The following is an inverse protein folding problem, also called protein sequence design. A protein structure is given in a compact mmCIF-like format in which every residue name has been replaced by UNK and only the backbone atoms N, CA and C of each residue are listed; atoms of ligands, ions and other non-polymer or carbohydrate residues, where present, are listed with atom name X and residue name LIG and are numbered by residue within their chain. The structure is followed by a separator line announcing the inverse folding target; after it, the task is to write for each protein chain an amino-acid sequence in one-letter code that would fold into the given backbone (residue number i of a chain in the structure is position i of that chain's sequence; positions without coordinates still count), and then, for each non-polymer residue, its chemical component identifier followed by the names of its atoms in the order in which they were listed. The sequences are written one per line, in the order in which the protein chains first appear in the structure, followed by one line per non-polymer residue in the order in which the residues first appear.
data_IF_453321980647
#
_entry.id   IF_453321980647
#
_cell.length_a   1.000
_cell.length_b   1.000
_cell.length_c   1.000
_cell.angle_alpha   90.00
_cell.angle_beta   90.00
_cell.angle_gamma   90.00
#
_symmetry.space_group_name_H-M   'P 1'
#
loop_
_entity.id
_entity.type
_entity.pdbx_description
1 polymer ?
#
# COMPACT_ATOMS: atom_id res chain seq x y z
N UNK A 1 -8.00 6.27 17.44
CA UNK A 1 -6.91 6.09 16.73
C UNK A 1 -7.62 6.15 14.98
N UNK A 2 -6.87 6.83 14.64
CA UNK A 2 -7.91 7.49 13.05
C UNK A 2 -7.26 6.02 12.42
N UNK A 3 -8.38 5.57 11.66
CA UNK A 3 -7.95 4.90 10.44
C UNK A 3 -7.60 5.15 9.28
N UNK A 4 -7.13 6.78 9.57
CA UNK A 4 -6.66 7.37 8.51
C UNK A 4 -5.07 7.49 8.56
N UNK A 5 -4.66 7.54 10.05
CA UNK A 5 -3.29 7.48 9.89
C UNK A 5 -2.82 6.03 10.11
N UNK A 6 -3.58 4.97 10.38
CA UNK A 6 -3.12 3.81 10.16
C UNK A 6 -2.90 3.45 8.72
N UNK A 7 -3.48 4.12 7.52
CA UNK A 7 -3.84 3.97 6.00
C UNK A 7 -2.28 4.50 5.90
N UNK A 8 -2.21 5.96 6.63
CA UNK A 8 -0.96 6.68 5.67
C UNK A 8 0.09 5.58 6.22
N UNK A 9 0.21 5.46 7.49
CA UNK A 9 1.72 4.46 7.84
C UNK A 9 1.80 3.12 6.96
N UNK A 10 0.81 2.69 6.53
CA UNK A 10 0.69 1.84 5.49
C UNK A 10 1.00 1.98 4.02
N UNK A 11 0.57 3.15 3.61
CA UNK A 11 1.29 3.87 2.49
C UNK A 11 2.75 4.43 2.36
N UNK A 12 3.35 4.81 3.59
CA UNK A 12 4.58 5.11 3.75
C UNK A 12 5.89 3.76 4.07
N UNK A 13 4.76 2.39 4.19
CA UNK A 13 5.57 1.16 4.52
C UNK A 13 6.19 0.79 2.86
N UNK A 14 4.80 1.33 2.01
CA UNK A 14 4.61 0.50 0.68
C UNK A 14 5.53 1.54 -0.42
N UNK A 15 5.92 2.74 -0.03
CA UNK A 15 6.73 3.70 -0.78
C UNK A 15 8.54 3.49 -0.53
N UNK A 16 8.38 3.14 0.83
CA UNK A 16 10.11 2.58 1.39
C UNK A 16 10.43 1.25 0.97
N UNK A 17 9.18 0.41 0.39
CA UNK A 17 9.75 -1.14 -0.37
C UNK A 17 8.76 -1.07 -1.62
N UNK A 18 8.86 0.15 -2.16
CA UNK A 18 8.44 0.42 -3.91
C UNK A 18 9.14 -1.04 -4.55
N UNK A 19 10.62 -0.63 -4.71
CA UNK A 19 11.11 -1.39 -5.65
C UNK A 19 11.43 -3.12 -5.18
N UNK A 20 11.27 -3.38 -3.95
CA UNK A 20 11.29 -4.47 -3.00
C UNK A 20 9.79 -5.20 -3.40
N UNK A 21 10.04 -6.35 -3.11
CA UNK A 21 8.71 -7.55 -2.79
C UNK A 21 7.93 -7.33 -1.40
N UNK A 22 6.51 -6.41 -1.50
CA UNK A 22 5.56 -5.79 -0.73
C UNK A 22 5.75 -7.39 0.12
N UNK A 23 5.76 -7.43 1.35
CA UNK A 23 5.16 -8.14 2.53
C UNK A 23 3.67 -7.97 2.73
N UNK A 24 2.41 -8.58 2.07
CA UNK A 24 1.51 -8.10 3.06
C UNK A 24 0.99 -8.22 4.37
N UNK A 25 1.61 -9.53 5.09
CA UNK A 25 1.34 -9.59 6.31
C UNK A 25 1.86 -8.65 6.93
N UNK A 26 3.43 -7.88 6.98
CA UNK A 26 3.94 -6.82 7.23
C UNK A 26 3.27 -5.77 7.42
N UNK A 27 2.58 -5.30 5.95
CA UNK A 27 1.55 -4.19 5.81
C UNK A 27 0.35 -4.10 6.79
N UNK A 28 0.04 -5.41 6.88
CA UNK A 28 -1.49 -6.14 7.59
C UNK A 28 -0.69 -5.58 9.17
N UNK A 29 0.73 -5.59 9.54
CA UNK A 29 0.44 -5.36 10.88
C UNK A 29 0.71 -4.10 11.36
N UNK A 30 1.24 -3.18 10.23
CA UNK A 30 1.36 -1.61 10.06
C UNK A 30 0.07 -1.18 10.54
N UNK A 31 -0.81 -1.41 9.40
CA UNK A 31 -2.66 -1.08 9.46
C UNK A 31 -3.66 -1.67 10.83
N UNK A 32 -2.52 -2.69 11.76
CA UNK A 32 -3.56 -3.10 12.25
C UNK A 32 -4.72 -3.93 11.85
N UNK A 33 -4.94 -4.67 10.88
CA UNK A 33 -5.90 -5.55 10.47
C UNK A 33 -5.42 -6.40 9.57
N UNK A 34 -5.74 -7.57 9.32
CA UNK A 34 -5.75 -8.80 8.33
C UNK A 34 -5.22 -8.14 7.02
N UNK A 35 -4.01 -8.75 6.32
CA UNK A 35 -4.26 -7.92 5.24
C UNK A 35 -4.78 -7.99 4.33
N UNK A 36 -6.25 -8.71 3.82
CA UNK A 36 -7.88 -9.28 3.53
C UNK A 36 -8.51 -7.72 3.80
N UNK A 37 -8.47 -7.42 4.46
CA UNK A 37 -9.31 -6.59 5.53
C UNK A 37 -8.79 -4.85 4.79
N UNK A 38 -7.42 -4.60 4.74
CA UNK A 38 -6.30 -4.27 4.54
C UNK A 38 -7.05 -3.61 2.91
N UNK A 39 -6.49 -4.77 2.40
CA UNK A 39 -7.30 -4.45 0.52
C UNK A 39 -7.95 -4.28 0.44
N UNK A 40 -9.13 -4.93 0.94
CA UNK A 40 -10.28 -4.62 0.79
C UNK A 40 -11.01 -2.98 1.05
N UNK A 41 -10.41 -2.61 2.60
CA UNK A 41 -10.46 -1.36 3.15
C UNK A 41 -10.18 -0.14 1.90
N UNK A 42 -8.61 -0.25 1.19
CA UNK A 42 -7.90 0.04 0.35
C UNK A 42 -8.75 0.14 -0.96
N UNK A 43 -9.18 -0.66 -1.30
CA UNK A 43 -9.71 -0.56 -2.89
C UNK A 43 -10.90 -0.04 -2.93
N UNK A 44 -11.66 -0.57 -1.72
CA UNK A 44 -13.27 0.38 -1.62
C UNK A 44 -12.76 2.17 -1.71
N UNK A 45 -12.09 2.69 -0.97
CA UNK A 45 -11.64 3.97 -0.90
C UNK A 45 -10.87 4.50 -2.24
N UNK A 46 -9.76 4.24 -2.50
CA UNK A 46 -9.09 4.07 -3.73
C UNK A 46 -9.96 3.96 -5.11
N UNK A 47 -10.49 3.47 -4.57
CA UNK A 47 -11.45 2.74 -6.08
C UNK A 47 -10.50 2.28 -7.06
N UNK A 48 -9.53 1.38 -6.70
CA UNK A 48 -8.52 0.36 -7.42
C UNK A 48 -8.15 -0.45 -6.51
N UNK A 49 -7.92 -1.69 -6.78
CA UNK A 49 -7.29 -2.83 -5.92
C UNK A 49 -5.63 -2.12 -5.81
N UNK A 50 -5.38 -2.64 -4.21
CA UNK A 50 -4.75 -2.20 -3.60
C UNK A 50 -3.07 -2.38 -4.79
N UNK A 51 -2.78 -4.21 -5.54
CA UNK A 51 -1.96 -4.63 -6.68
C UNK A 51 -1.81 -3.56 -7.61
N UNK A 52 -3.06 -3.19 -8.01
CA UNK A 52 -2.71 -2.15 -9.31
C UNK A 52 -2.58 -0.85 -8.84
N UNK A 53 -2.49 -0.07 -7.89
CA UNK A 53 -1.78 0.89 -7.08
C UNK A 53 -0.43 1.00 -6.80
N UNK A 54 0.30 -0.43 -6.40
CA UNK A 54 1.60 -0.25 -6.07
C UNK A 54 2.20 -0.58 -7.12
N UNK A 55 1.72 -1.37 -8.73
CA UNK A 55 2.07 -1.40 -9.67
C UNK A 55 2.26 -0.01 -10.48
N UNK A 56 1.12 0.90 -10.56
CA UNK A 56 1.11 2.00 -11.21
C UNK A 56 2.29 2.96 -10.84
N UNK A 57 2.53 3.07 -9.33
CA UNK A 57 3.55 3.44 -8.46
C UNK A 57 4.87 3.45 -8.99
N UNK A 58 5.50 1.52 -9.03
CA UNK A 58 6.47 1.25 -9.33
C UNK A 58 6.98 1.77 -11.26
N UNK A 59 5.99 1.86 -11.90
CA UNK A 59 5.87 2.47 -13.55
C UNK A 59 6.08 3.77 -13.30
N UNK A 60 5.76 4.78 -12.59
CA UNK A 60 5.65 5.93 -12.43
C UNK A 60 7.23 6.32 -11.80
N UNK A 61 7.67 5.70 -10.79
CA UNK A 61 9.14 6.06 -10.14
C UNK A 61 10.21 5.43 -11.01
N UNK A 62 9.72 4.36 -11.67
CA UNK A 62 10.92 4.26 -13.19
C UNK A 62 11.15 4.91 -13.87
N UNK A 63 9.94 5.90 -14.08
CA UNK A 63 9.95 6.96 -15.17
C UNK A 63 10.27 8.16 -14.89
N UNK A 64 10.21 8.29 -13.10
CA UNK A 64 11.56 9.33 -12.88
C UNK A 64 12.84 9.30 -13.06
N UNK A 65 13.56 8.04 -12.90
CA UNK A 65 15.05 8.14 -12.97
C UNK A 65 15.40 7.96 -14.27
N UNK A 66 14.70 8.12 -15.48
CA UNK A 66 15.43 8.27 -16.78
C UNK A 66 15.72 10.12 -16.93
#
# INVERSE_FOLDING_TARGET
MDWITRLNCAMNYIEEHLTEPIDYEELAKVACCSAYHFQRMFAYMADVPLSEYIRRRRMSSAAVDL
#
